data_IF_429247975854
#
_entry.id   IF_429247975854
#
_cell.length_a   1.000
_cell.length_b   1.000
_cell.length_c   1.000
_cell.angle_alpha   90.00
_cell.angle_beta   90.00
_cell.angle_gamma   90.00
#
_symmetry.space_group_name_H-M   'P 1'
#
loop_
_entity.id
_entity.type
_entity.pdbx_description
1 polymer ?
#
# COMPACT_ATOMS: atom_id res chain seq x y z
N UNK A 1 -0.65 0.90 -20.01
CA UNK A 1 -0.40 2.29 -20.03
C UNK A 1 0.45 2.98 -20.29
N UNK A 2 0.47 3.71 -21.19
CA UNK A 2 1.48 4.27 -22.22
C UNK A 2 2.29 5.51 -21.09
N UNK A 3 3.10 5.70 -22.03
CA UNK A 3 3.79 7.20 -21.36
C UNK A 3 3.28 8.48 -21.06
N UNK A 4 2.71 8.68 -22.62
CA UNK A 4 1.96 9.72 -22.72
C UNK A 4 0.32 9.87 -21.74
N UNK A 5 -0.49 8.65 -21.33
CA UNK A 5 -1.31 8.57 -20.48
C UNK A 5 -1.11 8.90 -18.92
N UNK A 6 0.47 8.27 -18.70
CA UNK A 6 0.86 8.61 -17.60
C UNK A 6 1.19 10.18 -16.98
N UNK A 7 1.55 10.62 -17.90
CA UNK A 7 2.09 12.21 -17.83
C UNK A 7 1.01 13.04 -18.00
N UNK A 8 -0.11 12.55 -18.31
CA UNK A 8 -1.73 12.80 -18.21
C UNK A 8 -2.88 12.95 -17.09
N UNK A 9 -2.19 11.59 -16.47
CA UNK A 9 -2.16 11.07 -15.27
C UNK A 9 -2.06 12.07 -13.92
N UNK A 10 -0.53 12.36 -14.21
CA UNK A 10 0.09 13.02 -12.87
C UNK A 10 0.04 14.73 -13.43
N UNK A 11 -0.16 15.00 -14.70
CA UNK A 11 -0.94 16.52 -14.39
C UNK A 11 -2.61 16.67 -14.36
N UNK A 12 -3.42 16.04 -14.76
CA UNK A 12 -4.87 15.66 -14.05
C UNK A 12 -4.86 15.79 -12.59
N UNK A 13 -4.04 14.72 -11.50
CA UNK A 13 -3.63 14.58 -10.41
C UNK A 13 -3.20 15.99 -9.59
N UNK A 14 -2.29 16.70 -10.34
CA UNK A 14 -1.82 17.70 -9.98
C UNK A 14 -2.59 18.76 -9.85
N UNK A 15 -3.12 19.00 -10.91
CA UNK A 15 -4.40 19.48 -11.22
C UNK A 15 -5.43 19.95 -10.17
N UNK A 16 -5.87 18.50 -9.93
CA UNK A 16 -7.11 18.13 -8.70
C UNK A 16 -6.44 18.62 -7.39
N UNK A 17 -5.24 18.23 -6.95
CA UNK A 17 -4.72 18.97 -5.98
C UNK A 17 -4.85 20.37 -5.80
N UNK A 18 -4.13 20.27 -6.54
CA UNK A 18 -3.97 22.50 -6.87
C UNK A 18 -5.70 22.95 -7.27
N UNK A 19 -6.68 22.18 -7.20
CA UNK A 19 -8.12 22.73 -7.46
C UNK A 19 -8.81 22.73 -5.96
N UNK A 20 -8.50 21.72 -5.31
CA UNK A 20 -8.96 21.14 -3.48
C UNK A 20 -8.46 22.10 -2.61
N UNK A 21 -6.90 22.72 -2.81
CA UNK A 21 -6.44 23.94 -2.17
C UNK A 21 -5.76 22.72 -0.94
N UNK A 22 -5.28 21.51 -1.50
CA UNK A 22 -4.58 20.54 -0.39
C UNK A 22 -3.28 21.25 -0.02
N UNK A 23 -2.75 21.89 1.23
CA UNK A 23 -1.71 22.02 0.90
C UNK A 23 -0.61 21.38 1.43
N UNK A 24 -0.11 19.73 0.56
CA UNK A 24 0.89 19.21 0.82
C UNK A 24 1.81 19.81 0.76
N UNK A 25 2.96 19.40 1.80
CA UNK A 25 4.49 19.56 1.33
C UNK A 25 5.01 18.78 0.41
N UNK A 26 6.14 19.21 -0.61
CA UNK A 26 6.75 19.11 -1.87
C UNK A 26 6.92 17.43 -1.37
N UNK A 27 7.81 17.06 -0.48
CA UNK A 27 7.91 15.47 -0.10
C UNK A 27 6.57 14.70 0.20
N UNK A 28 5.71 15.03 0.59
CA UNK A 28 4.08 14.21 0.65
C UNK A 28 3.46 14.60 -0.53
N UNK A 29 3.45 14.95 -1.35
CA UNK A 29 2.80 15.29 -2.40
C UNK A 29 3.07 14.35 -3.25
N UNK A 30 4.54 14.58 -3.94
CA UNK A 30 5.74 13.61 -4.28
C UNK A 30 5.51 12.12 -4.12
N UNK A 31 5.42 11.84 -2.61
CA UNK A 31 4.63 10.27 -2.00
C UNK A 31 3.22 10.31 -2.69
N UNK A 32 2.49 10.53 -2.76
CA UNK A 32 1.51 10.98 -3.08
C UNK A 32 1.07 10.37 -4.70
N UNK A 33 2.09 10.81 -5.01
CA UNK A 33 2.46 10.45 -7.17
C UNK A 33 2.73 9.03 -7.33
N UNK A 34 3.77 9.12 -6.27
CA UNK A 34 4.14 7.70 -6.62
C UNK A 34 3.30 6.46 -6.14
N UNK A 35 2.38 6.79 -4.87
CA UNK A 35 1.84 5.85 -4.98
C UNK A 35 0.32 5.54 -5.44
N UNK A 36 -0.07 6.94 -5.96
CA UNK A 36 -1.60 6.57 -7.07
C UNK A 36 -0.70 5.65 -8.49
N UNK A 37 0.68 6.45 -8.80
CA UNK A 37 1.31 6.00 -9.97
C UNK A 37 1.12 4.39 -9.79
N UNK A 38 1.75 3.52 -8.79
CA UNK A 38 1.78 2.24 -8.02
C UNK A 38 0.85 1.34 -8.30
N UNK A 39 -0.51 2.21 -8.18
CA UNK A 39 -1.87 1.75 -8.13
C UNK A 39 -2.48 1.51 -9.50
N UNK A 40 -1.99 2.67 -10.52
CA UNK A 40 -2.75 2.32 -11.74
C UNK A 40 -1.63 1.79 -12.89
N UNK A 41 -0.52 1.15 -12.35
CA UNK A 41 0.25 0.29 -12.93
C UNK A 41 0.33 -1.01 -12.59
N UNK A 42 -0.44 -1.09 -11.36
CA UNK A 42 -0.58 -2.77 -10.70
C UNK A 42 0.64 -2.90 -9.83
N UNK A 43 1.71 -1.87 -9.65
CA UNK A 43 2.64 -2.36 -9.44
C UNK A 43 2.55 -2.35 -7.74
N UNK A 44 1.88 -1.74 -6.86
CA UNK A 44 0.78 -2.02 -6.18
C UNK A 44 -0.55 -2.14 -5.77
N UNK A 45 -0.96 -3.54 -5.56
CA UNK A 45 -2.38 -3.43 -4.84
C UNK A 45 -3.11 -2.75 -4.19
N UNK A 46 -2.21 -2.38 -3.28
CA UNK A 46 -3.21 -1.42 -2.27
C UNK A 46 -1.76 -0.12 -1.59
N UNK A 47 -2.27 1.03 -1.20
CA UNK A 47 -0.70 2.17 -0.56
C UNK A 47 -1.81 2.63 0.42
N UNK A 48 -1.21 2.70 1.69
CA UNK A 48 -1.04 3.89 2.92
C UNK A 48 -1.03 4.91 2.70
N UNK A 49 -2.32 5.39 3.22
CA UNK A 49 -2.50 6.81 2.88
C UNK A 49 -2.22 7.58 4.49
N UNK A 50 -1.00 8.11 5.00
CA UNK A 50 -0.96 9.03 5.47
C UNK A 50 -0.18 10.25 5.12
N UNK A 51 -0.69 11.12 4.55
CA UNK A 51 -0.22 12.36 3.73
C UNK A 51 -0.64 13.68 4.51
N UNK A 52 -0.39 13.81 5.85
CA UNK A 52 -0.67 14.94 6.24
C UNK A 52 -2.29 15.55 6.66
N UNK A 53 -2.62 15.48 7.98
CA UNK A 53 -4.56 15.78 7.48
C UNK A 53 -5.13 14.88 9.10
N UNK A 54 -6.13 15.37 9.11
CA UNK A 54 -7.26 14.90 10.10
C UNK A 54 -7.82 14.05 9.21
N UNK A 55 -8.67 12.84 10.28
CA UNK A 55 -10.47 12.32 9.30
C UNK A 55 -11.43 13.24 9.98
N UNK A 56 -12.27 13.07 9.30
CA UNK A 56 -12.42 12.50 8.16
C UNK A 56 -11.75 13.18 6.71
N UNK A 57 -11.37 14.94 7.14
CA UNK A 57 -10.95 15.77 5.88
C UNK A 57 -9.90 14.91 4.89
N UNK A 58 -9.24 14.38 5.30
CA UNK A 58 -8.11 13.37 4.85
C UNK A 58 -8.70 12.82 3.17
N UNK A 59 -9.78 11.83 4.00
CA UNK A 59 -10.62 10.88 2.97
C UNK A 59 -11.47 11.84 2.40
N UNK A 60 -11.76 12.66 2.59
CA UNK A 60 -13.01 13.51 1.44
C UNK A 60 -11.93 14.40 0.55
N UNK A 61 -10.88 14.83 0.70
CA UNK A 61 -9.69 15.28 -0.18
C UNK A 61 -9.48 14.49 -0.84
N UNK A 62 -9.27 12.97 -0.73
CA UNK A 62 -8.44 12.10 -1.69
C UNK A 62 -9.96 11.45 -2.64
N UNK A 63 -10.99 11.53 -1.95
CA UNK A 63 -11.96 10.68 -2.61
C UNK A 63 -12.27 11.92 -4.03
N UNK A 64 -12.28 13.17 -3.34
CA UNK A 64 -12.64 14.48 -4.40
C UNK A 64 -11.49 14.30 -5.57
N UNK A 65 -10.37 13.95 -4.74
CA UNK A 65 -9.30 14.04 -5.85
C UNK A 65 -9.11 13.34 -6.93
N UNK A 66 -9.73 11.93 -6.05
CA UNK A 66 -9.89 10.98 -7.34
C UNK A 66 -10.99 10.90 -8.55
N UNK A 67 -12.15 11.27 -7.85
CA UNK A 67 -13.12 11.30 -8.76
C UNK A 67 -13.12 12.24 -9.72
N UNK A 68 -12.38 13.66 -9.33
CA UNK A 68 -12.32 14.27 -10.47
C UNK A 68 -10.84 14.20 -11.39
N UNK A 69 -10.29 12.95 -10.87
CA UNK A 69 -9.19 12.30 -11.84
C UNK A 69 -9.85 11.24 -12.49
N UNK A 70 -10.55 10.38 -12.29
CA UNK A 70 -11.37 9.49 -12.73
C UNK A 70 -12.25 9.93 -14.20
N UNK A 71 -13.11 11.46 -13.71
CA UNK A 71 -13.57 11.95 -14.68
C UNK A 71 -12.85 12.48 -16.08
N UNK A 72 -11.61 12.19 -15.66
CA UNK A 72 -10.50 12.07 -17.31
C UNK A 72 -9.84 11.37 -17.33
N UNK A 73 -9.47 10.35 -16.71
CA UNK A 73 -8.59 8.70 -17.02
C UNK A 73 -9.62 7.65 -16.26
N UNK A 74 -9.70 7.12 -17.58
CA UNK A 74 -10.34 5.57 -16.78
C UNK A 74 -9.25 4.16 -15.99
N UNK A 75 -8.12 4.91 -16.56
CA UNK A 75 -6.66 4.03 -15.61
C UNK A 75 -6.79 4.11 -13.83
N UNK A 76 -7.84 5.31 -13.56
CA UNK A 76 -7.95 5.97 -12.41
C UNK A 76 -8.58 4.72 -11.57
N UNK A 77 -9.81 4.31 -12.32
CA UNK A 77 -10.72 3.40 -12.37
C UNK A 77 -10.35 2.17 -11.35
N UNK A 78 -10.70 1.84 -10.14
CA UNK A 78 -10.53 0.76 -9.45
C UNK A 78 -9.33 0.67 -8.42
N UNK A 79 -8.96 2.11 -8.43
CA UNK A 79 -7.84 2.07 -7.08
C UNK A 79 -8.71 2.41 -5.59
N UNK A 80 -8.01 0.98 -4.91
CA UNK A 80 -8.22 0.72 -3.52
C UNK A 80 -7.54 1.92 -2.54
N UNK A 81 -8.23 2.89 -1.73
CA UNK A 81 -7.45 3.69 -0.53
C UNK A 81 -7.34 2.83 0.62
N UNK A 82 -6.32 2.84 1.73
CA UNK A 82 -6.70 2.39 2.90
C UNK A 82 -6.08 3.37 3.37
N UNK A 83 -7.03 4.28 4.49
CA UNK A 83 -6.64 5.53 5.28
C UNK A 83 -6.50 5.06 6.72
N UNK A 84 -5.80 5.41 7.04
CA UNK A 84 -5.21 5.47 8.81
C UNK A 84 -5.56 6.25 9.44
N UNK A 85 -6.77 5.87 10.40
CA UNK A 85 -7.00 6.99 11.64
C UNK A 85 -5.81 6.85 12.76
N UNK A 86 -5.13 8.26 13.21
CA UNK A 86 -4.22 8.14 13.90
C UNK A 86 -5.02 7.86 15.50
N UNK A 87 -5.55 7.93 15.65
CA UNK A 87 -6.44 7.45 17.04
C UNK A 87 -6.40 6.25 17.60
N UNK A 88 -5.76 4.92 16.39
CA UNK A 88 -6.25 3.73 17.02
C UNK A 88 -4.96 3.13 17.29
N UNK A 89 -3.79 3.79 17.73
CA UNK A 89 -2.78 3.54 18.67
C UNK A 89 -3.35 3.34 20.01
N UNK A 90 -4.02 1.75 20.46
CA UNK A 90 -3.62 1.77 21.79
C UNK A 90 -2.49 1.82 22.57
N UNK A 91 -2.61 2.97 23.60
CA UNK A 91 -1.90 3.52 24.96
C UNK A 91 -1.11 1.88 25.26
N UNK A 92 -0.10 1.54 25.55
CA UNK A 92 0.64 0.43 26.09
C UNK A 92 -0.05 0.76 27.47
N UNK A 93 -0.50 -0.56 28.30
CA UNK A 93 -1.01 -0.70 29.38
C UNK A 93 0.34 -1.06 29.91
N UNK A 94 0.78 -0.33 31.08
CA UNK A 94 1.85 -0.24 32.38
C UNK A 94 1.11 -2.02 32.78
N UNK A 95 2.38 -2.98 32.62
CA UNK A 95 1.95 -4.37 32.97
C UNK A 95 3.06 -4.92 32.24
N UNK A 96 4.33 -4.75 33.19
CA UNK A 96 5.61 -5.66 32.97
C UNK A 96 5.81 -6.93 33.56
N UNK A 97 5.85 -8.39 32.60
CA UNK A 97 6.33 -8.91 32.81
C UNK A 97 7.59 -9.22 31.74
N UNK A 98 8.44 -9.39 32.21
CA UNK A 98 9.74 -9.43 31.84
C UNK A 98 9.81 -10.79 31.36
N UNK A 99 9.29 -11.18 29.69
CA UNK A 99 9.74 -12.48 29.23
C UNK A 99 10.45 -11.92 28.17
N UNK A 100 11.85 -12.90 27.52
CA UNK A 100 12.46 -12.84 26.11
C UNK A 100 11.30 -13.22 25.56
N UNK A 101 10.87 -12.35 24.64
CA UNK A 101 10.02 -13.24 23.10
C UNK A 101 11.09 -13.19 22.44
N UNK A 102 10.82 -14.80 21.81
CA UNK A 102 12.13 -15.66 20.99
C UNK A 102 11.33 -15.23 19.83
N UNK A 103 11.94 -14.40 19.14
CA UNK A 103 10.86 -14.21 17.22
C UNK A 103 11.45 -15.39 16.29
N UNK A 104 10.06 -16.08 16.03
CA UNK A 104 10.75 -17.01 15.01
C UNK A 104 9.92 -16.74 13.34
N UNK A 105 10.94 -17.10 12.59
CA UNK A 105 10.40 -17.22 10.97
C UNK A 105 9.36 -18.34 11.46
N UNK A 106 8.09 -18.54 10.71
CA UNK A 106 6.92 -19.14 10.94
C UNK A 106 6.92 -20.08 9.66
N UNK A 107 7.10 -21.33 9.52
CA UNK A 107 6.98 -22.10 8.09
C UNK A 107 5.44 -22.04 8.15
N UNK A 108 5.34 -22.72 6.58
CA UNK A 108 4.41 -22.75 5.92
C UNK A 108 4.01 -23.70 6.47
N UNK A 109 3.23 -24.13 7.70
CA UNK A 109 1.85 -25.43 8.29
C UNK A 109 2.52 -25.20 9.63
N UNK A 110 2.82 -24.13 10.09
CA UNK A 110 2.86 -24.34 11.60
C UNK A 110 1.27 -23.18 12.08
N UNK A 111 0.70 -24.11 12.97
CA UNK A 111 -0.66 -23.50 13.30
C UNK A 111 -0.48 -23.06 14.94
N UNK A 112 -0.86 -21.83 14.86
CA UNK A 112 -1.71 -21.19 16.19
C UNK A 112 -2.98 -20.98 15.79
N UNK A 113 -3.34 -20.84 17.51
CA UNK A 113 -4.83 -19.71 17.00
C UNK A 113 -4.54 -18.63 15.95
N UNK A 114 -3.32 -17.69 16.75
CA UNK A 114 -3.95 -16.41 15.85
C UNK A 114 -3.53 -16.73 14.16
N UNK A 115 -2.82 -17.27 13.68
CA UNK A 115 -2.45 -18.05 12.16
C UNK A 115 -3.63 -18.07 11.72
N UNK A 116 -4.51 -18.63 12.34
CA UNK A 116 -5.71 -19.43 11.94
C UNK A 116 -6.97 -18.17 11.69
N UNK A 117 -6.97 -17.28 12.95
CA UNK A 117 -7.58 -16.39 12.36
C UNK A 117 -7.22 -15.42 11.09
N UNK A 118 -5.73 -15.39 11.34
CA UNK A 118 -4.98 -14.60 9.82
C UNK A 118 -5.51 -14.76 8.66
N UNK A 119 -5.22 -16.27 8.43
CA UNK A 119 -5.69 -17.13 7.31
C UNK A 119 -6.86 -16.80 6.98
N UNK A 120 -7.80 -16.84 8.05
CA UNK A 120 -9.78 -16.71 8.04
C UNK A 120 -9.99 -15.23 7.24
N UNK A 121 -9.03 -14.36 7.62
CA UNK A 121 -9.06 -12.98 7.47
C UNK A 121 -8.71 -12.70 5.79
N UNK A 122 -7.03 -13.51 5.69
CA UNK A 122 -7.10 -13.84 4.06
C UNK A 122 -8.07 -13.99 3.11
N UNK A 123 -8.90 -15.66 3.35
CA UNK A 123 -9.58 -15.80 2.79
C UNK A 123 -11.13 -15.00 2.51
N UNK A 124 -11.43 -13.89 3.91
CA UNK A 124 -12.24 -13.34 3.50
C UNK A 124 -11.85 -12.27 2.50
N UNK A 125 -11.03 -11.97 2.68
CA UNK A 125 -10.03 -10.53 1.77
C UNK A 125 -10.12 -10.94 0.28
N UNK A 126 -9.79 -12.33 -0.02
CA UNK A 126 -9.87 -12.77 -1.26
C UNK A 126 -11.10 -12.66 -2.01
N UNK A 127 -12.14 -13.34 -1.11
CA UNK A 127 -13.35 -13.56 -1.49
C UNK A 127 -14.12 -11.72 -1.86
N UNK A 128 -13.71 -10.61 -1.36
CA UNK A 128 -14.04 -9.36 -1.55
C UNK A 128 -13.08 -9.05 -2.85
N UNK A 129 -11.95 -9.37 -2.87
CA UNK A 129 -10.98 -8.95 -3.92
C UNK A 129 -10.22 -10.02 -4.90
N UNK A 130 -11.17 -10.84 -5.55
CA UNK A 130 -10.64 -11.63 -6.72
C UNK A 130 -9.10 -11.29 -7.21
N UNK A 131 -8.45 -11.82 -6.82
CA UNK A 131 -6.60 -11.68 -7.30
C UNK A 131 -6.60 -11.56 -9.07
N UNK A 132 -7.39 -11.84 -9.87
CA UNK A 132 -7.27 -12.06 -11.01
C UNK A 132 -8.50 -10.92 -11.97
N UNK A 133 -9.02 -10.49 -11.15
CA UNK A 133 -10.38 -9.20 -11.32
C UNK A 133 -9.44 -8.45 -12.29
N UNK A 134 -8.77 -8.53 -13.27
CA UNK A 134 -9.05 -7.70 -14.97
C UNK A 134 -9.48 -8.49 -16.00
N UNK A 135 -11.16 -8.12 -15.37
CA UNK A 135 -12.23 -8.84 -16.49
C UNK A 135 -11.78 -7.57 -17.71
N UNK A 136 -12.24 -8.09 -18.92
CA UNK A 136 -12.18 -7.67 -19.98
C UNK A 136 -12.93 -6.70 -20.04
N UNK A 137 -14.04 -5.97 -19.28
CA UNK A 137 -14.87 -4.99 -19.34
C UNK A 137 -14.85 -3.23 -19.00
N UNK A 138 -13.11 -3.01 -19.07
CA UNK A 138 -12.80 -1.73 -18.84
C UNK A 138 -12.22 -1.03 -19.99
N UNK A 139 -12.51 -1.89 -20.71
CA UNK A 139 -12.58 -1.38 -22.42
C UNK A 139 -13.84 -0.60 -23.22
N UNK A 140 -14.30 0.61 -22.70
CA UNK A 140 -15.23 1.94 -23.49
C UNK A 140 -14.95 3.14 -22.47
N UNK A 141 -14.38 3.94 -22.88
CA UNK A 141 -13.99 5.80 -22.79
C UNK A 141 -13.82 6.04 -23.59
N UNK A 142 -15.54 6.07 -24.66
CA UNK A 142 -15.32 7.08 -25.51
C UNK A 142 -15.17 8.22 -25.55
N UNK A 143 -14.17 8.44 -26.12
CA UNK A 143 -13.18 9.95 -26.77
C UNK A 143 -14.81 11.14 -27.28
N UNK A 144 -15.06 11.88 -26.79
CA UNK A 144 -15.72 12.87 -27.12
C UNK A 144 -15.66 13.41 -28.40
N UNK A 145 -16.43 13.27 -29.63
CA UNK A 145 -16.41 13.97 -30.74
C UNK A 145 -17.85 14.10 -31.07
N UNK A 146 -17.96 15.59 -31.28
CA UNK A 146 -19.66 16.18 -31.43
C UNK A 146 -20.56 15.28 -33.17
N UNK A 147 -21.28 14.99 -32.60
CA UNK A 147 -22.27 14.81 -33.30
C UNK A 147 -23.98 14.66 -32.55
N UNK A 148 -24.75 14.62 -33.16
CA UNK A 148 -26.19 15.02 -32.70
C UNK A 148 -26.67 13.24 -33.06
N UNK A 149 -27.46 12.73 -32.30
CA UNK A 149 -28.38 12.26 -32.41
C UNK A 149 -29.24 11.93 -31.63
N UNK A 150 -31.07 11.65 -31.91
CA UNK A 150 -31.64 11.50 -30.37
C UNK A 150 -31.87 10.13 -29.37
N UNK A 151 -32.38 9.78 -28.72
CA UNK A 151 -33.28 8.79 -28.08
C UNK A 151 -32.31 7.34 -28.02
N UNK A 152 -32.12 7.06 -26.68
CA UNK A 152 -31.94 6.18 -26.12
C UNK A 152 -32.11 6.33 -24.41
N UNK A 153 -32.71 5.30 -23.97
CA UNK A 153 -33.18 5.18 -22.65
C UNK A 153 -31.90 5.00 -21.53
N UNK A 154 -31.95 6.09 -20.15
CA UNK A 154 -31.07 5.24 -19.26
C UNK A 154 -31.46 4.21 -18.55
N UNK A 155 -30.89 3.00 -18.13
CA UNK A 155 -30.21 2.41 -17.18
C UNK A 155 -28.69 1.92 -16.84
N UNK A 156 -28.70 2.22 -15.84
CA UNK A 156 -27.22 1.82 -15.40
C UNK A 156 -26.10 2.05 -15.83
N UNK A 157 -25.25 2.98 -15.90
CA UNK A 157 -23.91 3.33 -15.93
C UNK A 157 -23.51 2.86 -14.86
N UNK A 158 -22.32 1.60 -14.47
CA UNK A 158 -21.90 1.30 -12.90
C UNK A 158 -20.97 2.35 -12.64
N UNK A 159 -22.08 3.15 -11.96
CA UNK A 159 -21.48 4.30 -11.04
C UNK A 159 -20.04 3.70 -10.11
N UNK A 160 -19.02 3.44 -11.08
CA UNK A 160 -17.46 3.34 -10.75
C UNK A 160 -17.38 3.81 -8.60
N UNK A 161 -18.39 3.51 -7.83
CA UNK A 161 -18.48 4.08 -6.58
C UNK A 161 -16.98 3.04 -5.74
N UNK A 162 -16.30 4.53 -5.34
CA UNK A 162 -15.36 4.47 -4.68
C UNK A 162 -15.91 3.78 -3.21
N UNK A 163 -16.02 2.35 -2.99
CA UNK A 163 -16.69 1.93 -1.70
C UNK A 163 -15.41 1.93 -0.79
N UNK A 164 -15.68 2.65 0.46
CA UNK A 164 -15.07 2.66 1.81
C UNK A 164 -15.18 1.14 2.16
N UNK A 165 -13.81 0.27 2.51
CA UNK A 165 -14.17 -0.89 3.24
C UNK A 165 -13.85 -0.80 4.64
N UNK A 166 -14.43 -0.50 5.61
CA UNK A 166 -14.29 -0.70 6.87
C UNK A 166 -14.00 -2.07 7.77
N UNK A 167 -12.79 -1.61 8.11
CA UNK A 167 -11.96 -3.29 8.35
C UNK A 167 -12.41 -3.58 9.65
N UNK A 168 -12.82 -2.28 10.38
CA UNK A 168 -13.23 -2.41 12.09
C UNK A 168 -14.04 -3.69 12.56
N UNK A 169 -14.97 -4.23 11.49
CA UNK A 169 -15.79 -5.30 11.74
C UNK A 169 -14.92 -6.40 12.17
N UNK A 170 -14.00 -6.98 10.89
CA UNK A 170 -13.01 -7.76 10.89
C UNK A 170 -12.25 -8.11 12.01
N UNK A 171 -11.77 -6.70 12.34
CA UNK A 171 -10.64 -6.49 13.44
C UNK A 171 -11.28 -7.05 15.20
N UNK A 172 -12.12 -6.43 15.03
CA UNK A 172 -12.64 -6.08 16.40
C UNK A 172 -12.85 -7.32 17.22
N UNK A 173 -13.44 -8.94 16.85
CA UNK A 173 -13.33 -10.04 17.47
C UNK A 173 -11.90 -10.82 17.32
N UNK A 174 -10.92 -10.03 16.10
CA UNK A 174 -9.89 -11.20 16.27
C UNK A 174 -8.53 -10.66 16.95
N UNK A 175 -7.91 -11.75 17.42
CA UNK A 175 -6.02 -11.67 18.11
C UNK A 175 -5.31 -10.91 17.51
N UNK A 176 -5.65 -11.07 15.51
CA UNK A 176 -4.85 -10.43 14.98
C UNK A 176 -4.90 -8.77 14.80
N UNK A 177 -2.98 -8.31 15.10
CA UNK A 177 -3.85 -6.72 15.59
C UNK A 177 -3.57 -6.45 13.79
N UNK A 178 -3.79 -5.09 13.98
CA UNK A 178 -3.83 -4.03 13.04
C UNK A 178 -2.24 -3.87 12.20
N UNK A 179 -0.94 -3.29 13.06
CA UNK A 179 0.11 -3.63 12.28
C UNK A 179 0.57 -5.08 11.49
N UNK A 180 0.10 -6.28 11.84
CA UNK A 180 0.11 -7.52 10.61
C UNK A 180 -0.87 -7.31 9.35
N UNK A 181 -1.94 -7.10 9.69
CA UNK A 181 -2.91 -6.95 8.46
C UNK A 181 -2.06 -5.53 7.70
N UNK A 182 -1.98 -4.73 8.25
CA UNK A 182 -1.20 -3.44 7.69
C UNK A 182 -0.10 -3.70 6.36
N UNK A 183 1.13 -4.79 7.01
CA UNK A 183 1.70 -5.22 6.21
C UNK A 183 1.05 -6.21 5.18
N UNK A 184 0.66 -6.98 5.79
CA UNK A 184 0.27 -8.06 4.81
C UNK A 184 -0.51 -7.13 3.35
N UNK A 185 -1.72 -6.20 3.84
CA UNK A 185 -2.40 -5.54 2.65
C UNK A 185 -1.24 -4.55 1.63
N UNK A 186 -0.34 -4.65 2.79
CA UNK A 186 0.68 -3.43 1.73
C UNK A 186 1.45 -4.58 1.11
N UNK A 187 1.46 -5.28 0.69
CA UNK A 187 2.41 -6.21 0.18
C UNK A 187 3.89 -7.27 0.67
N UNK A 188 3.67 -6.35 2.03
CA UNK A 188 4.99 -7.43 2.19
C UNK A 188 5.38 -8.53 2.35
N UNK A 189 6.59 -9.17 2.03
CA UNK A 189 7.34 -10.72 2.20
C UNK A 189 6.78 -10.68 3.80
N UNK A 190 7.30 -10.14 4.87
CA UNK A 190 7.50 -10.37 6.37
C UNK A 190 6.21 -9.78 6.96
N UNK A 191 5.84 -10.07 7.75
CA UNK A 191 4.93 -9.43 8.27
C UNK A 191 4.83 -10.11 10.38
N UNK A 192 4.80 -9.25 10.78
CA UNK A 192 5.16 -9.50 12.36
C UNK A 192 3.24 -10.25 12.82
N UNK A 193 3.37 -11.01 13.33
CA UNK A 193 2.35 -11.73 14.53
C UNK A 193 2.46 -11.87 15.42
N UNK A 194 1.69 -11.01 16.15
CA UNK A 194 1.28 -11.40 17.98
C UNK A 194 0.19 -11.31 18.24
N UNK A 195 -0.36 -11.12 19.36
CA UNK A 195 -1.72 -11.60 19.96
C UNK A 195 -2.18 -10.04 20.57
N UNK A 196 -3.20 -9.30 20.40
CA UNK A 196 -3.44 -8.16 21.56
C UNK A 196 -3.03 -8.22 22.69
N UNK A 197 -2.73 -9.29 23.22
CA UNK A 197 -2.38 -9.19 24.87
C UNK A 197 -1.03 -9.15 24.65
N UNK A 198 0.07 -9.28 23.65
CA UNK A 198 1.07 -9.53 23.64
C UNK A 198 2.00 -8.05 22.83
N UNK A 199 0.92 -7.09 22.57
CA UNK A 199 1.26 -5.65 22.06
C UNK A 199 2.52 -5.60 22.40
N UNK A 200 2.97 -5.06 24.11
CA UNK A 200 3.61 -4.35 24.66
C UNK A 200 5.03 -5.06 24.59
N UNK A 201 5.07 -6.34 24.75
CA UNK A 201 6.23 -7.44 24.68
C UNK A 201 6.52 -6.91 23.24
N UNK A 202 6.02 -7.31 22.11
CA UNK A 202 5.83 -6.80 20.56
C UNK A 202 6.72 -6.01 20.57
N UNK A 203 6.47 -4.50 20.89
CA UNK A 203 6.79 -3.27 20.66
C UNK A 203 8.32 -3.07 21.39
N UNK A 204 8.43 -3.46 22.65
CA UNK A 204 9.66 -3.70 23.42
C UNK A 204 10.94 -4.62 22.35
N UNK A 205 9.98 -5.63 22.36
CA UNK A 205 11.66 -6.67 21.35
C UNK A 205 12.19 -5.72 19.98
N UNK A 206 10.82 -5.25 19.44
CA UNK A 206 11.15 -5.04 18.23
C UNK A 206 11.64 -3.41 18.26
N UNK A 207 11.90 -2.60 19.18
CA UNK A 207 12.31 -1.54 19.49
C UNK A 207 13.92 -1.75 20.57
N UNK A 208 14.49 -2.97 20.72
CA UNK A 208 15.12 -3.28 21.15
C UNK A 208 16.34 -3.88 20.41
N UNK A 209 16.08 -4.50 19.09
CA UNK A 209 16.15 -5.33 18.17
C UNK A 209 16.94 -4.81 16.96
N UNK A 210 18.40 -5.27 16.54
CA UNK A 210 19.13 -5.08 15.05
C UNK A 210 18.14 -5.26 14.03
N UNK A 211 18.21 -4.23 13.35
CA UNK A 211 16.88 -4.65 12.08
C UNK A 211 17.11 -4.40 10.71
N UNK A 212 17.47 -5.54 9.78
CA UNK A 212 17.62 -5.29 8.66
C UNK A 212 16.65 -4.46 7.95
N UNK A 213 16.67 -3.27 7.41
CA UNK A 213 15.61 -2.49 6.95
C UNK A 213 15.83 -2.44 5.31
N UNK A 214 14.89 -3.08 4.52
CA UNK A 214 14.87 -3.02 3.06
C UNK A 214 13.89 -2.01 2.74
N UNK A 215 14.37 -2.00 1.68
CA UNK A 215 13.67 -0.65 0.91
C UNK A 215 13.76 -1.07 -0.81
N UNK A 216 12.75 -0.95 -1.08
CA UNK A 216 12.32 -1.18 -2.71
C UNK A 216 12.54 0.15 -3.55
N UNK A 217 13.05 0.60 -4.00
CA UNK A 217 13.36 1.56 -4.83
C UNK A 217 13.38 1.53 -6.51
N UNK A 218 12.33 2.71 -7.06
CA UNK A 218 12.32 2.66 -7.86
C UNK A 218 12.52 3.89 -8.52
N UNK A 219 12.96 4.20 -10.28
CA UNK A 219 12.73 5.56 -10.94
C UNK A 219 11.27 5.53 -11.86
N UNK A 220 11.07 6.56 -11.88
CA UNK A 220 9.78 7.37 -12.99
C UNK A 220 10.24 6.73 -14.35
N UNK A 221 9.75 6.67 -15.18
CA UNK A 221 10.15 7.11 -16.55
C UNK A 221 9.36 8.49 -16.94
N UNK A 222 10.41 9.28 -17.41
CA UNK A 222 9.55 10.69 -17.78
C UNK A 222 10.77 11.96 -17.98
N UNK A 223 10.77 12.77 -18.77
CA UNK A 223 11.54 13.68 -18.99
C UNK A 223 12.00 14.93 -17.63
N UNK A 224 11.96 14.49 -16.74
CA UNK A 224 12.12 15.23 -15.18
C UNK A 224 13.48 16.36 -15.82
N UNK A 225 13.63 17.64 -16.07
CA UNK A 225 15.11 18.33 -16.04
C UNK A 225 15.58 18.00 -15.08
N UNK A 226 15.45 17.44 -13.82
CA UNK A 226 16.86 17.01 -12.72
C UNK A 226 17.26 15.49 -13.02
N UNK A 227 17.01 14.79 -13.94
CA UNK A 227 17.48 13.24 -14.47
C UNK A 227 16.57 12.48 -13.87
N UNK A 228 16.74 11.20 -13.85
CA UNK A 228 16.04 9.63 -13.16
C UNK A 228 16.25 10.08 -12.02
N UNK A 229 15.33 9.96 -11.02
CA UNK A 229 15.69 10.12 -9.45
C UNK A 229 15.31 8.90 -9.04
N UNK A 230 16.01 8.38 -8.22
CA UNK A 230 15.93 7.34 -7.07
C UNK A 230 14.37 7.60 -6.08
N UNK A 231 13.49 6.69 -6.05
CA UNK A 231 12.31 6.72 -5.18
C UNK A 231 11.65 5.24 -4.59
N UNK A 232 12.04 5.51 -3.16
CA UNK A 232 11.25 4.62 -2.34
C UNK A 232 9.82 4.31 -2.70
N UNK A 233 9.68 2.79 -3.01
CA UNK A 233 8.18 2.27 -3.80
C UNK A 233 7.77 1.91 -1.99
N UNK A 234 8.29 1.10 -1.71
CA UNK A 234 8.28 0.19 -0.20
C UNK A 234 9.24 -0.01 0.83
N UNK A 235 8.80 0.14 1.97
CA UNK A 235 10.10 -0.27 3.10
C UNK A 235 9.42 -1.42 3.76
N UNK A 236 10.17 -2.24 4.25
CA UNK A 236 9.63 -3.12 5.54
C UNK A 236 11.45 -4.12 6.66
N UNK A 237 11.06 -4.25 7.51
CA UNK A 237 12.22 -4.28 8.42
C UNK A 237 12.05 -5.98 8.72
N UNK A 238 13.50 -6.58 9.20
CA UNK A 238 13.12 -7.94 9.56
C UNK A 238 14.34 -8.13 10.69
N UNK A 239 14.13 -8.44 11.58
CA UNK A 239 15.15 -8.29 12.80
C UNK A 239 16.61 -9.06 12.28
N UNK A 240 17.62 -9.15 12.86
CA UNK A 240 18.74 -9.61 12.56
C UNK A 240 18.81 -11.43 12.51
N UNK A 241 17.81 -11.88 13.86
CA UNK A 241 17.91 -12.80 13.91
C UNK A 241 17.08 -13.93 13.13
N UNK A 242 16.14 -13.10 12.40
CA UNK A 242 15.80 -13.81 11.33
C UNK A 242 16.17 -13.56 9.73
N UNK A 243 17.20 -12.87 9.79
CA UNK A 243 17.39 -12.26 8.35
C UNK A 243 19.01 -12.41 8.08
N UNK A 244 19.78 -12.81 6.82
CA UNK A 244 20.61 -12.43 6.54
C UNK A 244 21.06 -11.54 5.32
N UNK A 245 20.01 -10.13 5.41
CA UNK A 245 20.22 -8.98 4.70
C UNK A 245 19.73 -9.27 3.29
N UNK A 246 18.63 -9.83 3.15
CA UNK A 246 18.74 -10.02 1.63
C UNK A 246 19.68 -10.80 0.56
N UNK A 247 20.97 -11.94 1.71
CA UNK A 247 21.56 -12.48 0.93
C UNK A 247 21.85 -14.03 1.21
N UNK A 248 21.32 -14.66 0.21
CA UNK A 248 21.16 -16.33 -0.16
C UNK A 248 19.57 -16.43 1.04
N UNK A 249 18.54 -15.43 0.52
CA UNK A 249 17.11 -15.36 1.46
C UNK A 249 16.48 -16.02 0.31
N UNK A 250 15.67 -17.19 0.42
CA UNK A 250 14.49 -17.80 -0.51
C UNK A 250 13.32 -17.07 -1.04
N UNK A 251 12.58 -16.15 0.19
CA UNK A 251 11.84 -15.42 0.57
C UNK A 251 11.96 -14.44 -0.17
N UNK A 252 13.03 -13.39 0.00
CA UNK A 252 13.85 -12.26 -0.35
C UNK A 252 13.87 -12.28 -2.36
N UNK A 253 14.56 -13.25 -2.51
CA UNK A 253 14.77 -13.30 -4.05
C UNK A 253 13.43 -14.10 -4.80
N UNK A 254 12.72 -14.56 -4.28
CA UNK A 254 11.11 -14.23 -4.82
C UNK A 254 10.48 -13.77 -4.75
N UNK A 255 10.49 -12.56 -3.40
CA UNK A 255 9.27 -11.74 -3.48
C UNK A 255 10.34 -10.21 -4.80
N UNK A 256 11.36 -10.49 -4.84
CA UNK A 256 12.05 -9.63 -5.86
C UNK A 256 11.36 -9.99 -6.92
N UNK A 257 11.95 -11.61 -7.30
CA UNK A 257 11.19 -11.57 -8.56
C UNK A 257 9.92 -11.58 -9.24
N UNK A 258 9.24 -11.77 -8.20
CA UNK A 258 7.32 -11.49 -7.99
C UNK A 258 7.11 -9.84 -8.79
N UNK A 259 8.44 -8.74 -7.95
CA UNK A 259 7.81 -7.46 -8.19
C UNK A 259 8.44 -7.17 -9.29
N UNK A 260 9.42 -7.39 -9.92
CA UNK A 260 10.12 -7.68 -11.48
C UNK A 260 9.51 -8.08 -12.46
N UNK A 261 8.02 -9.11 -11.94
CA UNK A 261 7.65 -9.82 -13.40
C UNK A 261 6.32 -8.70 -13.01
N UNK A 262 5.84 -8.26 -12.51
CA UNK A 262 4.65 -6.76 -12.21
C UNK A 262 5.62 -5.52 -12.70
N UNK A 263 6.82 -5.39 -12.43
CA UNK A 263 7.51 -4.67 -13.04
C UNK A 263 7.89 -4.11 -14.62
N UNK A 264 7.80 -5.33 -15.29
CA UNK A 264 8.57 -5.88 -16.52
C UNK A 264 6.61 -5.29 -17.46
N UNK A 265 5.64 -5.46 -17.05
CA UNK A 265 4.43 -5.84 -17.46
C UNK A 265 4.05 -3.65 -17.37
N UNK A 266 4.98 -3.06 -16.55
CA UNK A 266 4.81 -1.45 -16.80
C UNK A 266 6.33 -0.55 -16.80
N UNK A 267 7.15 -1.49 -17.27
CA UNK A 267 8.89 -0.90 -17.65
C UNK A 267 8.62 0.85 -18.46
N UNK A 268 7.34 0.96 -18.98
CA UNK A 268 6.76 2.36 -19.66
C UNK A 268 6.68 3.19 -19.04
N UNK A 269 6.07 3.18 -17.67
CA UNK A 269 6.25 4.21 -16.57
C UNK A 269 7.08 3.93 -15.55
N UNK A 270 7.79 2.72 -15.18
CA UNK A 270 9.11 2.87 -14.71
C UNK A 270 10.00 2.57 -15.45
N UNK A 271 11.38 2.88 -14.51
CA UNK A 271 12.44 2.81 -15.18
C UNK A 271 13.52 1.34 -14.52
N UNK A 272 14.38 2.04 -13.71
CA UNK A 272 14.89 0.33 -12.74
C UNK A 272 13.96 1.01 -11.13
N UNK A 273 14.61 -0.64 -11.22
CA UNK A 273 13.92 -1.23 -9.25
C UNK A 273 15.10 -2.11 -9.44
N UNK A 274 15.26 -1.84 -7.75
CA UNK A 274 16.02 -2.19 -7.06
C UNK A 274 15.62 -2.67 -5.61
N UNK A 275 15.92 -3.58 -5.26
CA UNK A 275 16.19 -3.78 -3.33
C UNK A 275 17.25 -3.70 -2.83
N UNK A 276 17.58 -2.46 -1.99
CA UNK A 276 18.63 -2.08 -0.95
C UNK A 276 18.09 -2.60 0.59
N UNK A 277 19.23 -2.93 1.16
CA UNK A 277 19.47 -3.70 2.72
C UNK A 277 20.26 -2.93 3.11
N UNK A 278 19.57 -1.87 4.79
CA UNK A 278 20.33 -1.04 5.70
C UNK A 278 19.87 -1.72 6.64
N UNK A 279 21.00 -1.31 7.71
CA UNK A 279 21.61 -1.75 8.97
C UNK A 279 20.85 -0.90 9.54
N UNK A 280 20.02 -1.22 10.69
CA UNK A 280 19.17 -0.76 11.66
C UNK A 280 19.17 -0.98 12.94
N UNK A 281 20.55 -0.18 14.18
CA UNK A 281 20.46 -1.03 15.00
C UNK A 281 19.72 -0.32 16.43
N UNK A 282 19.10 -0.41 17.50
CA UNK A 282 18.34 -0.47 18.52
C UNK A 282 18.88 0.71 19.04
N UNK A 283 17.41 2.16 19.20
CA UNK A 283 17.91 2.98 19.79
C UNK A 283 17.13 3.22 20.71
N UNK A 284 17.71 3.58 22.01
CA UNK A 284 17.31 3.62 23.33
C UNK A 284 15.57 4.16 23.35
N UNK A 285 14.48 3.85 23.12
CA UNK A 285 13.31 4.72 23.61
C UNK A 285 13.36 5.27 24.68
N UNK A 286 13.53 6.26 25.41
CA UNK A 286 13.42 6.56 26.29
C UNK A 286 12.18 6.89 26.57
N UNK A 287 11.42 5.95 27.22
CA UNK A 287 9.84 5.82 27.53
C UNK A 287 9.69 7.04 28.79
#
# INVERSE_FOLDING_TARGET
MEVAELQEALRVLDSSVSRIKWRLRAATKRRLEIDILALCTGLRPVVMVDYGGKMPELQDRLCTVLELSQKRICSICGIKLKVRDKNSLCRPSTGSSKGEFLLKMMLPGEQNSITTQFMLIQRFFASVFPVDGMGKELMHCKGTDHGDDKNSQTSDLISSQSSLFDLSGCIRNSQVTLPTLNGWLLGYPVVYLFGKEQIADAIYNLSTKSLHLFKILICRNGVSRKGPRQEELMSFSVPYDLSMGGKNEPWAEEFLASMMTKWERCKQAWGNLQMEVSECYPQAVVL
#
